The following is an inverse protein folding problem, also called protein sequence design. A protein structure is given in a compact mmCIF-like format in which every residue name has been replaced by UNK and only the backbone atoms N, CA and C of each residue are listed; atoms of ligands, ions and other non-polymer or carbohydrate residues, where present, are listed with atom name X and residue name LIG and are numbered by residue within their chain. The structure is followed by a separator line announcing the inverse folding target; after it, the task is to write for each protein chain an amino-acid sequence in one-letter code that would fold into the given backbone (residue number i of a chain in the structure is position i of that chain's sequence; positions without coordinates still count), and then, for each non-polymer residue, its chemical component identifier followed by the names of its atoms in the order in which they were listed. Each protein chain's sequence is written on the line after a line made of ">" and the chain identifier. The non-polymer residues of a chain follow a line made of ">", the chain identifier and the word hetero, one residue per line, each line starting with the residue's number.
data_IF_260717578415
#
_entry.id   IF_260717578415
#
_cell.length_a   1.000
_cell.length_b   1.000
_cell.length_c   1.000
_cell.angle_alpha   90.00
_cell.angle_beta   90.00
_cell.angle_gamma   90.00
#
_symmetry.space_group_name_H-M   'P 1'
#
loop_
_entity.id
_entity.type
_entity.pdbx_description
1 polymer ?
#
# COMPACT_ATOMS: atom_id res chain seq x y z
N UNK A 1 -8.21 -51.15 15.26
CA UNK A 1 -8.30 -50.05 14.24
C UNK A 1 -7.76 -48.65 14.58
N UNK A 2 -6.90 -48.39 14.92
CA UNK A 2 -6.77 -46.67 15.23
C UNK A 2 -6.86 -46.30 14.29
N UNK A 3 -7.59 -45.13 13.52
CA UNK A 3 -7.94 -43.79 12.99
C UNK A 3 -6.68 -43.13 12.99
N UNK A 4 -5.32 -42.54 12.27
CA UNK A 4 -4.97 -41.50 12.19
C UNK A 4 -5.31 -40.21 12.37
N UNK A 5 -5.14 -39.50 13.07
CA UNK A 5 -5.83 -38.11 13.16
C UNK A 5 -4.97 -37.86 12.58
N UNK A 6 -5.21 -36.82 10.82
CA UNK A 6 -4.00 -36.10 10.48
C UNK A 6 -3.66 -34.98 11.30
N UNK A 7 -2.59 -34.77 11.13
CA UNK A 7 -1.66 -33.98 12.02
C UNK A 7 -2.41 -32.14 11.55
N UNK A 8 -2.98 -31.53 12.77
CA UNK A 8 -3.01 -30.30 12.87
C UNK A 8 -1.45 -29.58 12.50
N UNK A 9 -1.66 -28.94 11.90
CA UNK A 9 -0.37 -28.26 11.77
C UNK A 9 0.26 -27.37 13.21
N UNK A 10 1.20 -27.78 14.05
CA UNK A 10 1.09 -27.17 15.06
C UNK A 10 1.47 -26.15 14.88
N UNK A 11 0.73 -24.92 15.75
CA UNK A 11 0.65 -23.49 15.89
C UNK A 11 2.17 -23.19 15.76
N UNK A 12 3.43 -23.96 15.93
CA UNK A 12 5.03 -23.17 15.64
C UNK A 12 4.89 -23.52 14.16
N UNK A 13 4.45 -24.61 13.27
CA UNK A 13 4.80 -24.38 11.64
C UNK A 13 3.96 -23.53 11.21
N UNK A 14 2.70 -23.37 11.76
CA UNK A 14 1.74 -22.45 11.47
C UNK A 14 2.62 -20.82 11.35
N UNK A 15 3.17 -20.74 12.20
CA UNK A 15 3.74 -19.11 12.48
C UNK A 15 4.70 -19.10 11.60
N UNK A 16 5.84 -19.95 11.18
CA UNK A 16 7.07 -19.81 10.53
C UNK A 16 6.47 -19.95 9.25
N UNK A 17 5.14 -20.44 8.55
CA UNK A 17 4.99 -20.13 7.32
C UNK A 17 4.01 -18.97 7.07
N UNK A 18 3.84 -18.41 7.84
CA UNK A 18 3.12 -16.77 8.18
C UNK A 18 3.57 -16.02 7.33
N UNK A 19 2.95 -14.67 6.52
CA UNK A 19 4.42 -13.86 5.41
C UNK A 19 4.75 -12.85 6.46
N UNK A 20 5.80 -12.31 6.50
CA UNK A 20 6.09 -10.93 6.92
C UNK A 20 6.34 -10.05 5.33
N UNK A 21 5.97 -8.84 5.43
CA UNK A 21 6.51 -8.50 3.92
C UNK A 21 6.58 -6.87 3.96
N UNK A 22 6.98 -6.23 3.07
CA UNK A 22 7.25 -5.04 3.20
C UNK A 22 6.87 -4.48 1.77
N UNK A 23 5.51 -3.80 1.70
CA UNK A 23 5.67 -3.20 0.39
C UNK A 23 5.09 -1.97 0.01
N UNK A 24 5.41 -1.39 -1.62
CA UNK A 24 5.52 -0.26 -2.09
C UNK A 24 4.23 0.18 -3.05
N UNK A 25 3.64 0.93 -3.11
CA UNK A 25 3.03 1.49 -4.61
C UNK A 25 2.11 0.58 -4.65
N UNK A 26 2.17 -0.15 -5.92
CA UNK A 26 0.88 -1.03 -6.52
C UNK A 26 0.96 -2.42 -5.44
N UNK A 27 2.32 -2.94 -5.25
CA UNK A 27 2.72 -3.79 -4.20
C UNK A 27 1.60 -3.49 -2.85
N UNK A 28 1.80 -2.74 -1.85
CA UNK A 28 1.00 -2.32 -1.25
C UNK A 28 -0.55 -2.58 -1.48
N UNK A 29 -1.21 -1.68 -2.40
CA UNK A 29 -2.37 -2.07 -3.05
C UNK A 29 -2.82 -3.85 -2.99
N UNK A 30 -1.69 -4.50 -3.13
CA UNK A 30 -2.01 -5.88 -3.67
C UNK A 30 -2.37 -6.43 -2.31
N UNK A 31 -1.40 -6.07 -1.26
CA UNK A 31 -1.54 -6.88 -0.15
C UNK A 31 -2.43 -6.21 0.45
N UNK A 32 -2.89 -5.03 0.54
CA UNK A 32 -4.27 -4.98 1.47
C UNK A 32 -5.43 -5.98 1.26
N UNK A 33 -5.12 -5.85 -0.39
CA UNK A 33 -6.30 -6.85 -0.64
C UNK A 33 -6.58 -8.06 -0.01
N UNK A 34 -5.12 -8.75 0.17
CA UNK A 34 -4.19 -10.03 0.99
C UNK A 34 -5.42 -10.17 2.33
N UNK A 35 -4.99 -9.17 2.92
CA UNK A 35 -4.99 -8.82 4.37
C UNK A 35 -6.10 -9.09 4.69
N UNK A 36 -6.86 -8.01 3.66
CA UNK A 36 -8.69 -8.35 3.50
C UNK A 36 -9.28 -9.36 3.60
N UNK A 37 -8.62 -10.16 2.94
CA UNK A 37 -9.40 -11.50 2.61
C UNK A 37 -8.90 -12.70 2.86
N UNK A 38 -7.63 -12.69 3.25
CA UNK A 38 -6.69 -14.35 4.32
C UNK A 38 -5.60 -13.29 5.50
N UNK A 39 -6.67 -12.50 6.40
CA UNK A 39 -5.79 -12.03 7.64
C UNK A 39 -4.41 -13.03 8.37
N UNK A 40 -5.05 -14.41 8.55
CA UNK A 40 -4.79 -15.53 8.90
C UNK A 40 -3.21 -15.78 8.79
N UNK A 41 -3.06 -15.81 7.00
CA UNK A 41 -1.94 -15.64 6.04
C UNK A 41 -0.51 -15.11 6.61
N UNK A 42 -1.13 -13.72 7.21
CA UNK A 42 0.05 -12.72 7.56
C UNK A 42 0.45 -12.41 8.99
N UNK A 43 2.12 -12.75 9.48
CA UNK A 43 1.70 -12.20 10.76
C UNK A 43 2.15 -10.28 10.60
N UNK A 44 2.95 -10.32 10.07
CA UNK A 44 3.01 -8.64 9.57
C UNK A 44 3.02 -7.76 7.88
N UNK A 45 2.65 -6.98 8.07
CA UNK A 45 2.94 -6.34 7.21
C UNK A 45 3.61 -4.92 6.94
N UNK A 46 4.19 -4.18 6.49
CA UNK A 46 4.51 -2.72 6.27
C UNK A 46 4.11 -2.48 5.03
N UNK A 47 3.40 -1.18 4.77
CA UNK A 47 2.66 -1.05 3.79
C UNK A 47 2.97 1.00 3.28
N UNK A 48 4.01 1.11 2.31
CA UNK A 48 4.06 2.28 2.01
C UNK A 48 3.55 2.74 0.36
N UNK A 49 3.80 4.02 0.47
CA UNK A 49 3.07 4.66 -0.95
C UNK A 49 1.77 4.14 -1.18
N UNK A 50 0.89 3.60 -0.33
CA UNK A 50 -0.64 3.26 -0.43
C UNK A 50 -1.13 4.30 -0.14
N UNK A 51 -1.71 5.51 -0.97
CA UNK A 51 -2.96 6.14 -0.61
C UNK A 51 -4.36 5.29 -0.71
N UNK A 52 -4.67 4.47 0.79
CA UNK A 52 -5.91 4.21 0.61
C UNK A 52 -7.09 5.40 0.45
N UNK A 53 -7.13 5.08 -0.78
CA UNK A 53 -8.37 5.43 -1.57
C UNK A 53 -9.93 5.61 -1.12
N UNK A 54 -9.61 5.83 0.68
CA UNK A 54 -10.92 6.49 1.11
C UNK A 54 -11.03 7.52 1.50
N UNK A 55 -12.91 7.73 1.10
CA UNK A 55 -13.10 8.70 0.92
C UNK A 55 -12.80 10.07 -0.65
N UNK A 56 -12.36 8.95 -1.65
CA UNK A 56 -11.86 9.66 -2.50
C UNK A 56 -12.22 10.91 -3.13
N UNK A 57 -12.34 11.94 -3.21
CA UNK A 57 -13.33 13.40 -3.89
C UNK A 57 -12.95 13.70 -5.26
N UNK A 58 -13.84 14.26 -5.91
CA UNK A 58 -13.48 14.43 -7.34
C UNK A 58 -12.35 15.33 -7.47
N UNK A 59 -11.56 16.16 -6.08
CA UNK A 59 -10.78 16.72 -6.44
C UNK A 59 -9.20 15.93 -6.12
N UNK A 60 -9.57 15.08 -5.31
CA UNK A 60 -8.46 13.94 -5.41
C UNK A 60 -8.15 13.55 -6.84
N UNK A 61 -8.62 13.36 -7.42
CA UNK A 61 -9.51 12.64 -8.94
C UNK A 61 -8.66 13.48 -9.89
N UNK A 62 -8.92 15.08 -9.79
CA UNK A 62 -8.29 15.84 -10.55
C UNK A 62 -6.52 16.06 -10.21
N UNK A 63 -6.36 16.21 -8.77
CA UNK A 63 -4.97 16.33 -8.61
C UNK A 63 -4.20 15.17 -8.82
N UNK A 64 -4.90 13.97 -9.08
CA UNK A 64 -4.48 12.46 -9.73
C UNK A 64 -4.41 13.07 -10.89
N UNK A 65 -4.82 13.26 -12.07
CA UNK A 65 -5.00 13.31 -13.23
C UNK A 65 -3.72 14.46 -13.81
N UNK A 66 -3.46 15.57 -13.03
CA UNK A 66 -2.84 16.63 -13.23
C UNK A 66 -0.91 15.70 -13.03
N UNK A 67 -1.35 15.28 -11.91
CA UNK A 67 0.47 14.46 -11.36
C UNK A 67 0.51 13.34 -12.58
N UNK A 68 -0.61 12.76 -12.87
CA UNK A 68 -0.09 11.47 -13.94
C UNK A 68 0.40 12.60 -15.69
N UNK A 69 -0.37 13.32 -15.77
CA UNK A 69 -0.10 14.49 -17.12
C UNK A 69 1.28 14.57 -16.91
N UNK A 70 1.33 15.40 -15.46
CA UNK A 70 3.24 15.82 -15.95
C UNK A 70 3.98 14.70 -15.71
N UNK A 71 3.81 13.72 -14.93
CA UNK A 71 4.68 12.50 -14.80
C UNK A 71 5.30 11.67 -16.69
N UNK A 72 3.83 12.11 -17.29
CA UNK A 72 3.98 11.71 -18.79
C UNK A 72 5.17 12.71 -19.45
N UNK A 73 4.92 13.46 -19.43
CA UNK A 73 5.53 14.60 -19.72
C UNK A 73 7.28 14.59 -18.78
N UNK A 74 7.71 13.93 -17.85
CA UNK A 74 8.88 13.98 -17.28
C UNK A 74 9.18 14.57 -16.23
N UNK A 75 8.26 15.50 -15.83
CA UNK A 75 7.74 16.75 -14.94
C UNK A 75 6.87 16.47 -13.63
N UNK A 76 7.87 16.56 -12.23
CA UNK A 76 6.89 16.01 -10.63
C UNK A 76 6.88 17.40 -10.39
N UNK A 77 6.14 18.88 -10.86
CA UNK A 77 6.24 19.89 -10.22
C UNK A 77 5.20 20.06 -9.12
N UNK A 78 3.85 19.17 -9.64
CA UNK A 78 2.90 19.08 -8.44
C UNK A 78 3.22 18.60 -7.23
N UNK A 79 3.80 17.63 -7.11
CA UNK A 79 4.40 16.77 -6.51
C UNK A 79 5.81 17.36 -5.41
N UNK A 80 6.77 18.22 -5.87
CA UNK A 80 7.39 18.92 -5.36
C UNK A 80 6.43 19.71 -4.57
N UNK A 81 5.42 20.80 -4.99
CA UNK A 81 5.09 21.75 -4.37
C UNK A 81 4.29 21.55 -3.20
N UNK A 82 3.38 19.88 -3.36
CA UNK A 82 2.95 19.13 -2.36
C UNK A 82 3.95 18.83 -0.99
N UNK A 83 4.91 18.84 -1.20
CA UNK A 83 6.04 18.64 -0.10
C UNK A 83 6.38 20.09 0.23
N UNK A 84 6.19 21.03 -0.18
CA UNK A 84 6.76 22.18 0.20
C UNK A 84 5.78 22.51 1.77
N UNK A 85 6.16 23.50 2.25
CA UNK A 85 5.84 23.97 3.48
C UNK A 85 4.55 24.79 3.37
N UNK A 86 3.33 24.96 4.00
CA UNK A 86 2.27 25.23 3.27
C UNK A 86 2.63 27.60 3.63
N UNK A 87 2.11 28.15 2.28
CA UNK A 87 2.62 29.84 2.70
C UNK A 87 4.24 29.80 2.64
N UNK A 88 4.96 28.69 1.47
CA UNK A 88 6.27 29.05 0.63
C UNK A 88 5.82 29.84 -0.72
N UNK A 89 6.28 30.82 -0.59
CA UNK A 89 6.45 31.28 -2.23
C UNK A 89 6.93 30.59 -3.33
N UNK A 90 6.02 30.30 -4.58
CA UNK A 90 6.69 29.54 -5.62
C UNK A 90 8.07 29.69 -5.83
N UNK A 91 8.76 28.58 -7.06
CA UNK A 91 10.72 28.64 -7.22
C UNK A 91 9.69 29.47 -7.93
N UNK A 92 10.44 30.38 -8.40
CA UNK A 92 10.64 31.18 -9.51
C UNK A 92 9.44 32.72 -9.56
N UNK A 93 9.56 33.48 -8.78
CA UNK A 93 8.68 35.07 -8.56
C UNK A 93 8.63 35.41 -10.33
#
# INVERSE_FOLDING_TARGET
>A
MGQVLHGSATTTEAVRRAIRTIEYSMGAHVVVQLLTRQPERFLTAILGGVSGRCDWSAEDQRRVDVEAAETDEGVLCSQFLRLRPSGSPPPGG
#
